data_IF_634680539992
#
_entry.id   IF_634680539992
#
_cell.length_a   1.000
_cell.length_b   1.000
_cell.length_c   1.000
_cell.angle_alpha   90.00
_cell.angle_beta   90.00
_cell.angle_gamma   90.00
#
_symmetry.space_group_name_H-M   'P 1'
#
loop_
_entity.id
_entity.type
_entity.pdbx_description
1 polymer ?
#
# COMPACT_ATOMS: atom_id res chain seq x y z
N UNK A 1 -14.51 7.36 16.27
CA UNK A 1 -14.09 6.21 15.09
C UNK A 1 -13.32 5.90 14.68
N UNK A 2 -12.85 3.70 14.76
CA UNK A 2 -11.76 3.20 14.45
C UNK A 2 -11.33 4.33 12.96
N UNK A 3 -10.19 4.07 13.08
CA UNK A 3 -9.66 4.35 11.57
C UNK A 3 -9.54 3.73 10.34
N UNK A 4 -9.74 3.88 9.59
CA UNK A 4 -9.98 2.21 8.06
C UNK A 4 -8.79 2.55 7.64
N UNK A 5 -8.23 1.10 7.61
CA UNK A 5 -6.67 0.35 7.50
C UNK A 5 -6.53 0.49 5.76
N UNK A 6 -5.70 1.41 5.33
CA UNK A 6 -5.59 1.61 4.10
C UNK A 6 -3.92 0.90 3.68
N UNK A 7 -4.01 -0.37 2.77
CA UNK A 7 -2.75 -0.99 1.70
C UNK A 7 -2.35 0.11 0.69
N UNK A 8 -1.58 0.46 0.43
CA UNK A 8 -1.09 0.76 -1.34
C UNK A 8 -0.10 0.22 -1.77
N UNK A 9 -0.28 -0.21 -2.91
CA UNK A 9 0.49 -1.29 -4.09
C UNK A 9 1.38 -0.16 -4.91
N UNK A 10 2.51 -0.39 -5.16
CA UNK A 10 3.22 0.52 -5.88
C UNK A 10 3.32 1.95 -5.23
N UNK A 11 3.39 1.77 -3.65
CA UNK A 11 3.47 2.97 -3.01
C UNK A 11 4.83 4.07 -3.63
N UNK A 12 5.54 3.34 -3.79
CA UNK A 12 7.20 4.29 -4.56
C UNK A 12 6.64 4.81 -6.40
N UNK A 13 5.88 4.37 -6.68
CA UNK A 13 5.32 5.20 -8.15
C UNK A 13 4.56 6.38 -7.56
N UNK A 14 4.44 7.42 -8.93
CA UNK A 14 4.66 8.36 -8.66
C UNK A 14 2.98 8.94 -7.79
N UNK A 15 2.06 7.96 -8.96
CA UNK A 15 0.45 8.15 -7.62
C UNK A 15 0.77 7.16 -6.97
N UNK A 16 1.14 6.60 -6.56
CA UNK A 16 1.61 6.05 -4.78
C UNK A 16 2.21 6.82 -3.47
N UNK A 17 2.78 7.62 -4.16
CA UNK A 17 3.49 8.84 -3.08
C UNK A 17 2.46 10.08 -3.13
N UNK A 18 1.82 10.39 -4.40
CA UNK A 18 0.66 11.19 -3.97
C UNK A 18 -0.47 10.66 -3.55
N UNK A 19 -1.06 9.54 -2.99
CA UNK A 19 -1.36 9.04 -2.82
C UNK A 19 -1.56 8.57 -0.93
N UNK A 20 0.11 8.74 -0.55
CA UNK A 20 0.12 8.52 0.53
C UNK A 20 0.39 9.87 1.46
N UNK A 21 0.86 10.98 0.29
CA UNK A 21 0.27 12.20 1.29
C UNK A 21 -0.76 13.12 1.09
N UNK A 22 -1.68 12.18 0.38
CA UNK A 22 -3.57 12.70 0.51
C UNK A 22 -3.98 12.13 1.36
N UNK A 23 -3.84 10.31 1.91
CA UNK A 23 -4.39 9.49 2.78
C UNK A 23 -3.60 9.99 4.20
N UNK A 24 -2.58 10.22 4.36
CA UNK A 24 -2.07 10.75 5.60
C UNK A 24 -2.55 12.12 6.50
N UNK A 25 -3.10 12.71 5.75
CA UNK A 25 -4.26 14.20 6.17
C UNK A 25 -5.17 13.41 6.31
N UNK A 26 -5.94 12.64 6.35
CA UNK A 26 -7.10 11.62 6.05
C UNK A 26 -7.60 11.36 7.84
N UNK A 27 -8.64 12.42 8.07
CA UNK A 27 -8.67 12.00 9.52
C UNK A 27 -9.25 10.22 10.01
N UNK A 28 -10.11 9.77 8.93
CA UNK A 28 -10.22 8.81 9.30
C UNK A 28 -9.54 7.45 8.73
N UNK A 29 -8.47 7.59 7.91
CA UNK A 29 -7.75 6.95 7.84
C UNK A 29 -6.39 6.47 7.88
N UNK A 30 -5.66 5.15 8.08
CA UNK A 30 -4.43 5.09 8.34
C UNK A 30 -3.94 4.43 7.65
N UNK A 31 -2.94 4.58 7.30
CA UNK A 31 -2.03 3.84 6.36
C UNK A 31 -1.32 2.63 6.71
N UNK A 32 -1.71 1.40 6.96
CA UNK A 32 -0.76 0.51 7.35
C UNK A 32 0.14 -0.72 6.91
N UNK A 33 0.11 -0.72 5.13
CA UNK A 33 0.93 -0.65 4.81
C UNK A 33 1.15 -0.59 3.18
N UNK A 34 2.70 -0.65 3.17
CA UNK A 34 2.91 -0.10 1.58
C UNK A 34 3.52 -1.32 0.55
N UNK A 35 3.51 -1.57 -0.16
CA UNK A 35 3.85 -2.53 -1.15
C UNK A 35 4.92 -1.56 -2.05
N UNK A 36 6.36 -2.04 -2.16
CA UNK A 36 7.13 -1.81 -3.26
C UNK A 36 8.24 -3.04 -2.99
N UNK A 37 8.08 -3.78 -4.23
CA UNK A 37 8.96 -4.94 -4.49
C UNK A 37 10.69 -4.42 -4.20
N UNK A 38 11.37 -3.41 -5.12
CA UNK A 38 12.38 -3.03 -5.13
C UNK A 38 12.82 -2.69 -3.79
N UNK A 39 11.88 -1.82 -2.68
CA UNK A 39 12.67 -1.25 -1.66
C UNK A 39 12.18 -2.15 -0.15
N UNK A 40 11.95 -3.31 0.17
CA UNK A 40 11.58 -4.05 0.83
C UNK A 40 12.41 -3.54 1.94
N UNK A 41 11.65 -3.83 3.38
CA UNK A 41 12.62 -3.22 4.22
C UNK A 41 12.78 -2.01 4.52
N UNK A 42 13.30 -1.35 3.50
CA UNK A 42 13.68 0.50 3.65
C UNK A 42 11.99 1.56 4.16
N UNK A 43 12.40 1.69 4.74
CA UNK A 43 11.11 2.84 5.14
C UNK A 43 10.92 4.17 4.03
N UNK A 44 9.68 4.42 3.86
CA UNK A 44 9.01 5.50 2.67
C UNK A 44 9.79 6.84 2.71
N UNK A 45 9.90 6.85 4.02
CA UNK A 45 10.75 8.30 4.12
C UNK A 45 12.57 8.39 3.68
N UNK A 46 12.81 7.17 4.17
CA UNK A 46 14.36 7.00 3.55
C UNK A 46 14.36 7.40 1.73
N UNK A 47 13.58 7.26 1.66
CA UNK A 47 13.13 7.08 -0.19
C UNK A 47 12.49 8.44 -0.61
N UNK A 48 11.90 9.02 -0.14
CA UNK A 48 11.05 10.03 -0.60
C UNK A 48 11.25 11.11 1.08
N UNK A 49 12.48 11.72 1.46
CA UNK A 49 12.71 12.73 2.54
C UNK A 49 11.49 13.42 2.42
N UNK A 50 11.33 13.90 1.51
CA UNK A 50 9.89 15.33 1.10
C UNK A 50 8.52 14.38 2.37
N UNK A 51 8.55 13.60 2.00
CA UNK A 51 7.01 12.88 2.93
C UNK A 51 7.43 13.32 4.60
N UNK A 52 8.56 13.76 4.95
CA UNK A 52 9.17 13.85 6.37
C UNK A 52 9.15 12.41 7.66
N UNK A 53 9.55 12.96 8.76
CA UNK A 53 9.77 12.25 10.07
C UNK A 53 8.83 11.80 10.17
N UNK A 54 7.32 11.93 10.07
CA UNK A 54 6.61 11.36 10.48
C UNK A 54 5.69 9.96 9.63
N UNK A 55 6.94 9.87 8.42
CA UNK A 55 6.06 8.54 7.85
C UNK A 55 7.02 7.30 7.83
N UNK A 56 6.84 6.74 9.20
CA UNK A 56 7.57 5.49 9.27
C UNK A 56 7.50 4.37 9.14
N UNK A 57 6.67 4.14 7.78
CA UNK A 57 6.34 2.67 7.20
C UNK A 57 7.49 2.03 6.29
N UNK A 58 7.91 0.77 6.67
CA UNK A 58 8.59 0.15 5.72
C UNK A 58 7.53 -0.32 4.73
N UNK A 59 8.34 -0.57 3.48
CA UNK A 59 8.17 -1.16 2.30
C UNK A 59 7.98 -2.85 2.46
N UNK A 60 6.94 -3.52 1.90
CA UNK A 60 7.20 -4.94 2.06
C UNK A 60 6.41 -5.36 0.39
N UNK A 61 6.50 -6.61 0.59
CA UNK A 61 6.44 -7.38 -0.82
C UNK A 61 4.51 -6.96 -1.09
N UNK A 62 4.18 -6.60 -2.75
CA UNK A 62 2.75 -6.03 -2.86
C UNK A 62 2.15 -7.71 -2.84
N UNK A 63 1.98 -8.67 -2.36
CA UNK A 63 1.52 -9.34 -2.12
C UNK A 63 1.38 -9.78 -0.72
N UNK A 64 1.72 -8.97 -0.09
CA UNK A 64 1.79 -9.39 1.61
C UNK A 64 0.72 -7.85 2.26
N UNK A 65 0.64 -7.12 1.80
CA UNK A 65 -0.15 -6.09 1.68
C UNK A 65 -1.52 -6.15 2.02
N UNK A 66 -2.20 -7.21 1.09
CA UNK A 66 -3.82 -7.24 1.47
C UNK A 66 -3.61 -7.97 2.48
N UNK A 67 -3.24 -8.45 3.51
CA UNK A 67 -3.12 -9.12 4.56
C UNK A 67 -3.05 -8.19 5.81
N UNK A 68 -2.65 -7.11 5.19
CA UNK A 68 -2.53 -5.85 6.46
C UNK A 68 -3.91 -4.62 6.32
N UNK A 69 -4.39 -4.57 5.51
CA UNK A 69 -5.83 -3.40 5.26
C UNK A 69 -6.79 -4.00 5.15
N UNK A 70 -7.82 -3.32 5.38
CA UNK A 70 -9.31 -3.37 4.75
C UNK A 70 -9.94 -2.89 3.90
N UNK A 71 -8.96 -1.98 3.02
CA UNK A 71 -8.93 -1.06 1.84
C UNK A 71 -7.41 -1.37 1.19
N UNK A 72 -7.65 -1.58 -0.16
CA UNK A 72 -6.41 -1.92 -1.15
C UNK A 72 -6.24 -0.52 -2.47
N UNK A 73 -5.44 0.32 -2.08
CA UNK A 73 -5.14 1.07 -3.45
C UNK A 73 -4.07 0.20 -4.37
N UNK A 74 -4.68 0.42 -5.43
CA UNK A 74 -3.11 -0.25 -6.93
C UNK A 74 -2.85 0.92 -7.60
N UNK A 75 -1.72 1.52 -7.54
CA UNK A 75 -0.95 2.45 -7.96
C UNK A 75 -0.34 1.92 -9.64
N UNK A 76 -0.79 0.33 -9.98
CA UNK A 76 0.26 0.06 -10.74
C UNK A 76 0.02 0.08 -12.42
N UNK A 77 1.01 0.18 -13.23
CA UNK A 77 0.41 0.26 -14.73
C UNK A 77 -1.16 -0.51 -15.48
N UNK A 78 -1.78 0.00 -16.65
CA UNK A 78 -2.35 -0.80 -16.77
C UNK A 78 -1.66 -2.17 -17.28
N UNK A 79 -2.93 -3.29 -17.14
CA UNK A 79 -2.97 -4.51 -17.28
C UNK A 79 -2.13 -5.48 -16.22
N UNK A 80 -1.11 -4.38 -15.40
CA UNK A 80 -1.02 -4.92 -13.79
C UNK A 80 -1.63 -5.24 -13.02
N UNK A 81 -2.86 -4.16 -12.96
CA UNK A 81 -3.59 -4.24 -11.98
C UNK A 81 -4.63 -4.99 -12.37
N UNK A 82 -5.39 -6.09 -13.18
CA UNK A 82 -6.26 -6.60 -13.55
C UNK A 82 -5.58 -8.18 -13.20
N UNK A 83 -4.69 -8.37 -13.38
CA UNK A 83 -3.69 -9.79 -13.06
C UNK A 83 -3.49 -9.57 -11.74
N UNK A 84 -3.07 -8.65 -11.10
CA UNK A 84 -2.93 -8.71 -9.66
C UNK A 84 -4.48 -8.69 -8.96
N UNK A 85 -5.44 -8.35 -9.18
CA UNK A 85 -6.56 -8.34 -8.74
C UNK A 85 -7.40 -9.90 -8.74
N UNK A 86 -6.75 -10.46 -9.58
CA UNK A 86 -7.18 -11.92 -10.00
C UNK A 86 -6.19 -12.75 -9.46
N UNK A 87 -5.12 -12.53 -8.76
CA UNK A 87 -4.30 -13.28 -8.09
C UNK A 87 -4.92 -12.97 -6.06
N UNK A 88 -4.98 -11.65 -6.12
CA UNK A 88 -5.61 -11.23 -4.92
C UNK A 88 -7.10 -12.15 -4.60
N UNK A 89 -7.87 -12.21 -5.49
CA UNK A 89 -9.05 -12.72 -5.06
C UNK A 89 -8.87 -14.48 -4.69
N UNK A 90 -8.15 -14.84 -5.82
CA UNK A 90 -7.71 -16.53 -5.79
C UNK A 90 -7.25 -17.02 -4.26
N UNK A 91 -6.33 -16.13 -3.91
CA UNK A 91 -5.47 -15.94 -2.51
C UNK A 91 -6.96 -15.94 -1.38
N UNK A 92 -7.81 -15.24 -1.56
CA UNK A 92 -9.08 -14.55 -0.57
C UNK A 92 -9.55 -15.89 -0.82
N UNK A 93 -10.43 -16.61 -1.77
CA UNK A 93 -11.44 -17.65 -2.24
C UNK A 93 -10.05 -19.21 -1.49
N UNK A 94 -8.94 -19.15 -1.86
CA UNK A 94 -8.64 -20.27 -0.96
C UNK A 94 -8.21 -20.32 0.15
N UNK A 95 -8.33 -19.04 1.28
CA UNK A 95 -8.31 -18.91 2.62
C UNK A 95 -9.84 -18.92 3.40
N UNK A 96 -11.18 -19.29 2.70
CA UNK A 96 -12.10 -20.19 3.04
C UNK A 96 -12.81 -19.12 4.30
N UNK A 97 -13.37 -17.70 3.30
CA UNK A 97 -14.71 -17.70 3.88
C UNK A 97 -15.67 -18.38 3.24
#
# INVERSE_FOLDING_TARGET
MDKMKVGIIAATGYVGVKLIRLLSNHSDVEISALGANLFIDEYINDIYSNLGENYKIKCMENEKVIDNCDFLFMALPHGVSEKFVIDVLKKKESCGF
#
